data_IF_640894830673
#
_entry.id   IF_640894830673
#
_cell.length_a   1.000
_cell.length_b   1.000
_cell.length_c   1.000
_cell.angle_alpha   90.00
_cell.angle_beta   90.00
_cell.angle_gamma   90.00
#
_symmetry.space_group_name_H-M   'P 1'
#
loop_
_entity.id
_entity.type
_entity.pdbx_description
1 polymer ?
#
# COMPACT_ATOMS: atom_id res chain seq x y z
N UNK A 1 -0.55 5.47 8.54
CA UNK A 1 -2.20 6.18 8.35
C UNK A 1 -2.34 6.60 6.46
N UNK A 2 -3.49 7.06 6.60
CA UNK A 2 -3.31 6.46 4.95
C UNK A 2 -3.24 8.07 4.53
N UNK A 3 -2.39 8.10 3.98
CA UNK A 3 -1.91 9.09 3.45
C UNK A 3 -0.04 8.74 2.95
N UNK A 4 0.17 8.97 1.72
CA UNK A 4 1.35 8.69 0.90
C UNK A 4 2.13 9.82 0.75
N UNK A 5 3.32 9.78 0.12
CA UNK A 5 4.03 10.91 -0.31
C UNK A 5 3.10 11.56 -1.48
N UNK A 6 3.59 12.85 -1.51
CA UNK A 6 2.82 14.05 -2.01
C UNK A 6 3.39 13.88 -3.87
N UNK A 7 4.17 13.74 -3.81
CA UNK A 7 5.14 13.49 -5.32
C UNK A 7 5.90 11.96 -5.51
N UNK A 8 5.88 11.29 -6.40
CA UNK A 8 6.37 10.22 -6.82
C UNK A 8 7.41 10.13 -6.95
N UNK A 9 7.94 11.25 -7.05
CA UNK A 9 9.44 11.80 -7.32
C UNK A 9 10.60 11.68 -5.80
N UNK A 10 9.59 11.45 -4.43
CA UNK A 10 10.26 11.07 -3.50
C UNK A 10 10.94 9.62 -2.94
N UNK A 11 10.00 9.02 -4.15
CA UNK A 11 10.63 7.34 -3.96
C UNK A 11 11.79 7.07 -3.72
N UNK A 12 12.32 6.29 -3.01
CA UNK A 12 13.50 6.01 -2.68
C UNK A 12 13.95 4.70 -3.00
N UNK A 13 12.51 3.46 -3.48
CA UNK A 13 12.47 2.00 -4.09
C UNK A 13 12.08 2.38 -5.05
N UNK A 14 12.31 2.46 -6.51
CA UNK A 14 11.42 2.03 -7.76
C UNK A 14 10.74 0.95 -7.84
N UNK A 15 11.58 -0.13 -7.21
CA UNK A 15 10.68 -1.25 -7.73
C UNK A 15 9.62 -1.28 -6.94
N UNK A 16 9.40 -1.16 -5.95
CA UNK A 16 8.21 -1.14 -4.93
C UNK A 16 7.82 0.18 -4.61
N UNK A 17 7.87 1.01 -5.12
CA UNK A 17 7.68 2.27 -5.28
C UNK A 17 6.52 2.85 -3.85
N UNK A 18 7.90 2.77 -3.01
CA UNK A 18 8.14 3.22 -1.88
C UNK A 18 9.04 4.11 -1.07
N UNK A 19 9.01 4.95 -0.34
CA UNK A 19 9.91 5.78 -0.05
C UNK A 19 9.96 5.57 1.30
N UNK A 20 11.76 4.65 1.58
CA UNK A 20 11.86 3.76 3.36
C UNK A 20 13.02 4.85 3.78
N UNK A 21 12.81 5.40 4.33
CA UNK A 21 13.39 6.04 5.33
C UNK A 21 14.48 5.90 6.96
N UNK A 22 15.41 5.36 6.95
CA UNK A 22 15.79 4.47 8.10
C UNK A 22 16.30 6.04 9.16
N UNK A 23 16.31 5.98 10.18
CA UNK A 23 16.20 7.07 11.61
C UNK A 23 16.15 8.37 10.94
N UNK A 24 15.03 8.71 10.52
CA UNK A 24 14.58 9.80 10.17
C UNK A 24 13.99 11.01 11.51
N UNK A 25 14.30 12.60 10.72
CA UNK A 25 13.93 13.01 11.64
C UNK A 25 12.34 13.30 11.21
N UNK A 26 11.65 13.65 12.20
CA UNK A 26 10.13 13.59 11.37
C UNK A 26 9.68 15.22 12.07
N UNK A 27 9.43 16.43 11.08
CA UNK A 27 8.28 17.37 11.17
C UNK A 27 7.22 17.41 11.19
N UNK A 28 6.28 17.99 12.18
CA UNK A 28 4.92 18.20 12.41
C UNK A 28 4.65 19.42 12.44
N UNK A 29 3.69 19.90 11.26
CA UNK A 29 3.13 21.04 11.08
C UNK A 29 1.68 20.70 10.82
N UNK A 30 1.20 22.01 11.82
CA UNK A 30 -0.46 22.04 11.63
C UNK A 30 -1.04 22.96 10.71
N UNK A 31 -0.36 23.68 9.85
CA UNK A 31 -0.41 24.80 8.65
C UNK A 31 0.16 24.37 7.59
N UNK A 32 -0.47 24.61 6.47
CA UNK A 32 -0.21 24.41 5.03
C UNK A 32 1.47 25.15 4.75
N UNK A 33 2.12 24.63 3.83
CA UNK A 33 3.57 24.69 3.57
C UNK A 33 3.59 25.19 1.96
N UNK A 34 4.14 26.34 1.46
CA UNK A 34 3.89 27.20 0.47
C UNK A 34 5.61 27.78 0.09
N UNK A 35 5.94 28.54 1.27
CA UNK A 35 6.81 29.49 0.70
C UNK A 35 8.05 28.42 1.19
N UNK A 36 9.01 28.09 0.83
CA UNK A 36 10.88 27.66 0.61
C UNK A 36 11.16 28.47 2.04
N UNK A 37 11.23 29.58 2.14
CA UNK A 37 11.99 30.56 3.21
C UNK A 37 11.81 29.71 4.55
N UNK A 38 10.02 29.38 4.67
CA UNK A 38 10.02 28.57 6.03
C UNK A 38 10.43 27.53 6.68
N UNK A 39 10.80 26.77 5.38
CA UNK A 39 11.58 25.47 5.85
C UNK A 39 13.14 25.29 5.74
N UNK A 40 13.47 26.87 5.03
CA UNK A 40 15.20 26.79 5.22
C UNK A 40 16.13 26.21 6.35
N UNK A 41 15.47 27.23 7.37
CA UNK A 41 16.05 26.98 8.47
C UNK A 41 16.13 25.19 9.26
N UNK A 42 14.94 24.86 9.44
CA UNK A 42 15.05 23.25 10.02
C UNK A 42 15.31 22.54 8.76
N UNK A 43 15.94 22.14 7.53
CA UNK A 43 16.46 21.80 6.41
C UNK A 43 17.71 21.75 6.93
N UNK A 44 18.15 23.25 6.77
CA UNK A 44 19.85 23.61 7.00
C UNK A 44 20.10 22.63 8.37
N UNK A 45 19.56 22.80 9.68
CA UNK A 45 19.69 21.97 10.45
C UNK A 45 19.64 20.54 10.50
N UNK A 46 18.83 20.03 9.71
CA UNK A 46 18.78 18.21 9.16
C UNK A 46 20.05 18.25 8.66
N UNK A 47 20.05 19.09 7.63
CA UNK A 47 20.96 18.36 6.61
C UNK A 47 22.63 18.52 7.63
N UNK A 48 23.14 19.09 8.69
CA UNK A 48 24.07 18.78 9.35
C UNK A 48 24.07 17.72 9.96
N UNK A 49 22.77 17.17 10.47
CA UNK A 49 22.65 16.12 10.81
C UNK A 49 23.13 14.48 10.14
N UNK A 50 22.90 14.96 8.64
CA UNK A 50 23.52 13.80 7.67
C UNK A 50 22.19 12.81 7.53
N UNK A 51 21.12 13.09 8.61
CA UNK A 51 19.77 12.33 8.74
C UNK A 51 18.57 12.57 7.44
N UNK A 52 17.78 11.47 7.03
CA UNK A 52 16.75 12.01 6.57
C UNK A 52 15.80 12.94 7.15
N UNK A 53 14.80 13.53 6.27
CA UNK A 53 13.85 14.24 6.25
C UNK A 53 11.77 13.86 6.28
N UNK A 54 11.38 13.19 7.26
CA UNK A 54 9.86 13.55 7.31
C UNK A 54 9.06 14.30 7.12
N UNK A 55 8.30 15.35 6.30
CA UNK A 55 7.68 16.67 6.61
C UNK A 55 6.03 15.74 6.52
N UNK A 56 5.29 16.11 7.96
CA UNK A 56 3.73 15.71 7.84
C UNK A 56 3.29 17.16 7.80
N UNK A 57 2.24 17.79 7.14
CA UNK A 57 2.07 19.01 7.37
C UNK A 57 0.91 18.86 6.54
N UNK A 58 -0.45 19.64 7.21
CA UNK A 58 -1.66 20.34 6.61
C UNK A 58 -1.53 19.97 4.87
N UNK A 59 -0.81 20.77 4.10
CA UNK A 59 -0.42 20.55 2.59
C UNK A 59 1.14 20.93 2.34
N UNK A 60 1.67 20.54 1.48
CA UNK A 60 2.97 21.14 0.93
C UNK A 60 2.71 21.36 -0.50
N UNK A 61 2.68 22.80 -0.54
CA UNK A 61 2.49 23.54 -2.31
C UNK A 61 3.34 24.22 -2.77
N UNK A 62 3.19 24.21 -3.72
CA UNK A 62 4.23 25.88 -4.41
C UNK A 62 5.72 25.18 -4.15
N UNK A 63 6.39 26.68 -4.23
CA UNK A 63 7.71 26.41 -4.05
C UNK A 63 8.70 25.51 -3.17
N UNK A 64 7.85 25.66 -1.88
CA UNK A 64 8.30 24.64 -1.05
C UNK A 64 8.26 23.10 -1.53
N UNK A 65 7.24 22.66 -2.28
CA UNK A 65 7.55 21.01 -3.06
C UNK A 65 8.51 20.73 -3.69
N UNK A 66 8.44 21.59 -5.00
CA UNK A 66 9.07 21.70 -5.92
C UNK A 66 10.77 21.75 -5.09
N UNK A 67 10.98 22.50 -4.09
CA UNK A 67 12.13 22.37 -3.61
C UNK A 67 12.81 21.00 -3.22
N UNK A 68 11.94 20.94 -2.23
CA UNK A 68 11.91 19.19 -2.19
C UNK A 68 12.10 18.15 -2.99
N UNK A 69 11.41 18.49 -3.91
CA UNK A 69 11.65 17.17 -5.07
C UNK A 69 12.88 17.56 -5.74
N UNK A 70 13.14 19.05 -6.04
CA UNK A 70 14.79 19.29 -6.61
C UNK A 70 15.69 18.74 -5.96
N UNK A 71 15.68 19.12 -4.57
CA UNK A 71 17.18 18.15 -3.92
C UNK A 71 16.88 16.92 -3.88
N UNK A 72 15.97 16.40 -3.66
CA UNK A 72 15.23 14.89 -3.63
C UNK A 72 16.40 14.02 -5.08
N UNK A 73 15.88 14.65 -6.13
CA UNK A 73 16.37 14.19 -7.24
C UNK A 73 17.79 14.25 -7.41
N UNK A 74 18.27 15.40 -7.38
CA UNK A 74 19.61 15.58 -7.18
C UNK A 74 20.55 14.95 -5.93
N UNK A 75 20.32 13.85 -5.21
CA UNK A 75 20.57 13.37 -4.32
C UNK A 75 20.96 14.57 -3.12
N UNK A 76 20.94 15.66 -3.06
CA UNK A 76 21.35 16.67 -1.72
C UNK A 76 20.96 16.43 -0.45
N UNK A 77 19.34 16.04 -0.39
CA UNK A 77 19.13 15.74 0.49
C UNK A 77 17.45 14.95 0.41
N UNK A 78 17.88 13.85 1.54
CA UNK A 78 16.77 13.05 1.23
C UNK A 78 15.34 13.35 2.32
N UNK A 79 14.89 14.06 1.67
CA UNK A 79 13.05 14.54 2.50
C UNK A 79 11.77 13.88 1.24
N UNK A 80 10.82 13.56 2.55
CA UNK A 80 9.87 13.18 2.14
C UNK A 80 8.32 13.87 2.67
N UNK A 81 7.56 14.24 1.30
CA UNK A 81 6.38 15.31 2.16
C UNK A 81 5.56 14.68 2.00
N UNK A 82 4.40 14.29 3.34
CA UNK A 82 3.40 13.46 3.29
C UNK A 82 1.87 14.70 4.21
N UNK A 83 0.70 14.31 3.86
CA UNK A 83 -0.40 15.54 4.16
C UNK A 83 -0.39 14.64 5.36
N UNK A 84 -0.83 15.74 6.11
CA UNK A 84 -1.52 14.79 7.63
C UNK A 84 -2.83 14.37 7.61
N UNK A 85 -2.82 13.16 8.37
CA UNK A 85 -4.32 12.47 8.26
C UNK A 85 -5.56 13.65 9.23
N UNK A 86 -6.66 12.92 8.68
CA UNK A 86 -7.68 13.71 9.07
C UNK A 86 -7.84 14.96 8.62
N UNK A 87 -8.95 15.61 9.22
CA UNK A 87 -9.68 17.06 9.06
C UNK A 87 -9.60 17.84 10.49
N UNK A 88 -9.60 18.88 10.31
CA UNK A 88 -10.11 19.99 11.20
C UNK A 88 -9.26 20.06 12.91
N UNK A 89 -10.12 19.42 13.69
CA UNK A 89 -9.83 19.24 15.51
C UNK A 89 -9.21 17.81 15.09
N UNK A 90 -9.77 16.99 14.48
CA UNK A 90 -9.25 15.39 14.67
C UNK A 90 -7.75 15.52 13.53
N UNK A 91 -7.36 16.18 12.82
CA UNK A 91 -6.31 16.32 12.34
C UNK A 91 -5.60 17.00 13.59
N UNK A 92 -5.01 17.39 14.46
CA UNK A 92 -4.23 18.66 14.98
C UNK A 92 -4.32 16.73 16.37
N UNK A 93 -5.55 16.30 16.85
CA UNK A 93 -5.54 15.80 17.52
C UNK A 93 -4.57 14.22 17.08
N UNK A 94 -4.63 13.85 16.02
CA UNK A 94 -3.82 12.83 15.31
C UNK A 94 -2.70 13.25 15.37
N UNK A 95 -2.17 14.36 14.87
CA UNK A 95 -0.86 15.33 14.26
C UNK A 95 -0.02 15.49 16.10
N UNK A 96 -0.77 15.50 17.51
CA UNK A 96 -0.41 15.47 18.14
C UNK A 96 0.29 13.98 18.66
N UNK A 97 -1.11 12.91 18.71
CA UNK A 97 -0.75 11.45 18.88
C UNK A 97 0.65 11.55 18.03
N UNK A 98 0.65 11.43 17.08
CA UNK A 98 2.42 11.31 16.28
C UNK A 98 3.69 11.49 16.72
N UNK A 99 3.08 13.00 17.25
CA UNK A 99 4.10 13.69 17.57
C UNK A 99 4.81 13.35 18.85
N UNK A 100 3.96 12.65 20.02
CA UNK A 100 3.92 11.92 21.47
C UNK A 100 4.65 10.15 20.78
N UNK A 101 4.09 9.82 20.32
CA UNK A 101 4.74 8.51 19.46
C UNK A 101 6.08 8.63 19.66
N UNK A 102 6.38 9.51 18.38
CA UNK A 102 7.70 10.14 18.24
C UNK A 102 8.91 10.89 18.94
N UNK A 103 8.35 11.83 19.74
CA UNK A 103 8.66 12.27 21.13
C UNK A 103 9.44 13.57 20.39
N UNK A 104 8.74 13.97 19.59
CA UNK A 104 8.26 15.25 18.56
C UNK A 104 7.29 16.61 18.88
N UNK A 105 7.24 17.76 18.07
CA UNK A 105 6.40 18.54 19.26
C UNK A 105 5.24 19.20 17.51
N UNK A 106 4.17 19.46 17.57
CA UNK A 106 3.28 19.87 16.66
C UNK A 106 3.81 21.61 16.53
N UNK A 107 4.44 21.63 15.47
CA UNK A 107 4.37 23.16 14.87
C UNK A 107 3.25 24.17 14.99
N UNK A 108 2.95 24.62 15.51
CA UNK A 108 1.76 25.43 15.47
C UNK A 108 1.75 27.16 15.63
N UNK A 109 0.95 28.46 15.23
CA UNK A 109 1.07 28.96 15.25
C UNK A 109 -0.42 29.44 16.76
N UNK A 110 -0.91 28.64 16.53
CA UNK A 110 -2.12 28.66 17.53
C UNK A 110 -1.27 28.58 19.48
N UNK A 111 -0.07 28.22 19.24
CA UNK A 111 0.57 28.07 20.48
C UNK A 111 1.78 28.60 20.50
N UNK A 112 1.82 29.73 19.54
CA UNK A 112 2.77 30.13 19.27
C UNK A 112 4.37 29.99 18.84
N UNK A 113 4.36 28.76 17.49
CA UNK A 113 5.59 27.99 17.33
C UNK A 113 5.46 28.29 15.88
N UNK A 114 6.60 28.98 15.55
CA UNK A 114 6.62 29.45 14.22
C UNK A 114 7.86 28.52 13.60
N UNK A 115 7.50 27.73 12.18
CA UNK A 115 8.00 27.15 11.32
C UNK A 115 10.34 27.37 11.25
N UNK A 116 10.03 28.80 10.95
CA UNK A 116 11.54 29.22 11.01
C UNK A 116 12.12 29.23 12.04
N UNK A 117 11.49 28.85 13.44
CA UNK A 117 12.33 29.14 14.81
C UNK A 117 12.21 27.54 15.35
N UNK A 118 12.06 26.44 14.68
CA UNK A 118 12.27 25.24 14.73
C UNK A 118 13.44 24.74 14.80
N UNK A 119 13.20 23.98 16.35
CA UNK A 119 15.17 23.18 16.34
C UNK A 119 14.57 21.79 16.59
N UNK A 120 15.99 21.41 16.32
CA UNK A 120 16.12 19.68 16.55
C UNK A 120 15.55 18.60 17.28
N UNK A 121 15.34 19.48 18.83
CA UNK A 121 15.09 18.56 20.10
C UNK A 121 13.04 18.60 19.60
N UNK A 122 12.76 20.20 18.43
CA UNK A 122 11.23 19.77 18.68
C UNK A 122 10.77 18.33 17.43
N UNK A 123 11.69 18.13 16.44
CA UNK A 123 11.38 16.86 15.53
C UNK A 123 11.31 15.49 16.22
N UNK A 124 10.27 14.83 15.81
CA UNK A 124 9.82 13.70 16.24
C UNK A 124 10.92 12.86 15.65
N UNK A 125 11.24 11.55 16.15
CA UNK A 125 12.30 10.51 15.43
C UNK A 125 11.36 9.33 16.11
N UNK A 126 12.45 7.80 14.24
CA UNK A 126 11.85 6.83 14.46
C UNK A 126 12.84 6.19 14.12
N UNK A 127 12.84 4.48 14.12
CA UNK A 127 13.63 3.88 13.37
C UNK A 127 13.91 3.76 12.37
N UNK A 128 12.86 4.05 11.32
CA UNK A 128 12.20 3.65 10.37
C UNK A 128 10.69 4.45 10.01
N UNK A 129 10.63 5.31 8.71
CA UNK A 129 9.38 5.48 8.32
C UNK A 129 9.63 4.79 6.64
N UNK A 130 8.10 4.40 6.21
CA UNK A 130 8.05 3.85 5.00
C UNK A 130 6.43 4.11 4.23
N UNK A 131 6.61 5.07 3.05
CA UNK A 131 5.72 5.76 2.63
C UNK A 131 5.64 5.08 0.83
N UNK A 132 4.06 4.74 0.88
CA UNK A 132 4.01 4.36 -0.20
C UNK A 132 2.34 5.59 -0.98
N UNK A 133 2.57 5.47 -2.01
CA UNK A 133 1.38 5.95 -2.98
C UNK A 133 0.00 6.66 -1.70
N UNK A 134 -0.05 5.47 -0.84
CA UNK A 134 -1.38 6.53 -0.64
C UNK A 134 -1.00 5.77 1.30
N UNK A 135 -0.69 5.27 1.46
CA UNK A 135 -0.08 4.69 3.23
C UNK A 135 1.40 5.32 3.69
N UNK A 136 1.73 5.97 5.16
CA UNK A 136 2.92 5.91 5.83
C UNK A 136 2.47 5.19 6.57
N UNK A 137 3.52 4.69 7.15
CA UNK A 137 3.90 3.21 8.55
C UNK A 137 5.09 4.32 8.92
N UNK A 138 5.00 4.63 10.52
CA UNK A 138 5.99 5.35 11.79
C UNK A 138 6.36 3.92 12.35
N UNK A 139 7.64 3.19 11.84
CA UNK A 139 7.90 2.25 13.00
C UNK A 139 8.92 3.26 13.75
N UNK A 140 8.68 2.37 15.20
CA UNK A 140 9.55 1.87 16.55
C UNK A 140 9.47 3.89 16.74
N UNK A 141 8.83 4.75 17.07
CA UNK A 141 8.84 6.22 17.24
C UNK A 141 9.53 6.12 18.57
N UNK A 142 10.33 6.89 19.12
CA UNK A 142 11.55 7.45 19.88
C UNK A 142 11.06 8.23 20.85
N UNK A 143 9.13 8.48 21.28
CA UNK A 143 8.45 8.33 22.36
C UNK A 143 8.78 7.91 23.57
N UNK A 144 8.11 8.67 24.54
CA UNK A 144 8.76 8.15 26.05
C UNK A 144 7.20 7.66 26.46
N UNK A 145 7.79 6.33 26.87
CA UNK A 145 6.55 5.49 27.10
C UNK A 145 5.52 6.38 28.22
N UNK A 146 5.84 6.73 29.14
CA UNK A 146 4.98 7.58 29.77
C UNK A 146 3.90 8.35 29.41
N UNK A 147 4.78 9.03 28.28
CA UNK A 147 4.23 10.16 27.64
C UNK A 147 2.78 9.39 26.54
N UNK A 148 3.24 8.50 25.94
CA UNK A 148 2.35 7.79 25.11
C UNK A 148 1.23 6.94 26.14
N UNK A 149 1.44 5.94 26.83
CA UNK A 149 0.66 5.33 28.37
C UNK A 149 -0.28 6.82 28.78
N UNK A 150 0.33 7.66 28.63
CA UNK A 150 -0.71 9.03 29.29
C UNK A 150 -1.90 9.40 28.33
N UNK A 151 -1.40 9.25 26.86
CA UNK A 151 -2.17 9.78 25.85
C UNK A 151 -3.08 8.36 25.79
N UNK A 152 -2.81 7.58 25.75
CA UNK A 152 -3.63 6.21 25.68
C UNK A 152 -4.71 6.19 26.62
N UNK A 153 -4.61 6.75 28.17
CA UNK A 153 -5.59 6.75 28.67
C UNK A 153 -6.41 8.55 28.60
N UNK A 154 -5.71 9.15 28.43
CA UNK A 154 -6.55 10.14 27.94
C UNK A 154 -7.72 9.69 26.59
N UNK A 155 -7.30 9.17 25.95
CA UNK A 155 -8.36 8.41 24.71
C UNK A 155 -9.31 7.74 25.40
N UNK A 156 -9.02 6.87 25.98
CA UNK A 156 -10.10 5.75 27.04
C UNK A 156 -10.78 6.78 27.81
N UNK A 157 -10.16 7.59 28.49
CA UNK A 157 -11.22 8.29 29.37
C UNK A 157 -12.17 9.11 28.34
N UNK A 158 -12.09 9.62 26.90
CA UNK A 158 -12.62 10.56 25.76
C UNK A 158 -13.19 9.32 25.36
N UNK A 159 -13.01 8.24 25.11
CA UNK A 159 -14.18 7.11 24.74
C UNK A 159 -15.46 7.23 25.57
N UNK A 160 -14.96 6.62 27.08
CA UNK A 160 -16.00 6.42 27.92
C UNK A 160 -16.70 7.67 28.17
N UNK A 161 -16.24 8.73 27.85
CA UNK A 161 -16.98 10.21 28.04
C UNK A 161 -18.21 10.34 26.87
N UNK A 162 -17.77 9.61 25.98
CA UNK A 162 -18.59 9.97 24.31
C UNK A 162 -20.24 9.48 24.44
N UNK A 163 -20.89 10.32 24.36
CA UNK A 163 -22.15 9.46 23.43
C UNK A 163 -22.77 9.19 21.89
N UNK A 164 -21.43 9.50 21.57
CA UNK A 164 -21.58 9.40 20.00
C UNK A 164 -21.10 7.96 19.38
N UNK A 165 -21.71 7.34 18.69
CA UNK A 165 -20.93 5.98 18.29
C UNK A 165 -19.79 6.40 16.97
N UNK A 166 -20.10 7.55 16.18
CA UNK A 166 -19.21 7.61 15.34
C UNK A 166 -17.42 8.31 16.21
N UNK A 167 -17.90 9.43 17.61
CA UNK A 167 -16.88 9.69 17.79
C UNK A 167 -15.96 8.33 18.48
N UNK A 168 -16.73 7.43 19.33
CA UNK A 168 -16.33 6.15 19.89
C UNK A 168 -15.54 5.35 18.94
N UNK A 169 -16.07 5.35 17.96
CA UNK A 169 -15.41 4.65 16.69
C UNK A 169 -13.73 5.28 16.22
N UNK A 170 -14.02 6.70 16.16
CA UNK A 170 -13.01 7.08 15.58
C UNK A 170 -11.76 7.55 16.71
N UNK A 171 -12.11 7.44 17.69
CA UNK A 171 -11.45 7.07 18.93
C UNK A 171 -10.74 5.40 19.27
N UNK A 172 -11.69 4.87 18.86
CA UNK A 172 -11.19 3.56 18.77
C UNK A 172 -9.95 3.07 17.99
N UNK A 173 -9.87 3.68 16.51
CA UNK A 173 -8.95 4.12 15.17
C UNK A 173 -7.75 4.41 16.01
N UNK A 174 -8.11 5.71 16.68
CA UNK A 174 -6.71 6.45 17.41
C UNK A 174 -5.68 5.64 18.34
N UNK A 175 -6.52 4.89 19.30
CA UNK A 175 -6.05 4.44 20.59
C UNK A 175 -5.16 3.05 19.66
N UNK A 176 -6.07 2.22 18.73
CA UNK A 176 -5.77 1.13 18.20
C UNK A 176 -4.43 1.60 17.37
N UNK A 177 -4.39 2.80 16.97
CA UNK A 177 -2.37 3.16 16.61
C UNK A 177 -1.78 3.73 17.50
N UNK A 178 -2.31 3.74 18.84
CA UNK A 178 -1.26 4.08 19.30
C UNK A 178 -0.85 3.19 20.19
N UNK A 179 -1.80 1.94 21.30
CA UNK A 179 -1.98 0.73 21.13
C UNK A 179 -1.57 -0.15 20.73
N UNK A 180 -1.39 -0.23 19.51
CA UNK A 180 -1.04 -0.84 18.56
C UNK A 180 0.89 -1.46 17.95
N UNK A 181 1.22 -2.61 18.71
CA UNK A 181 2.41 -2.73 18.44
C UNK A 181 2.88 -3.12 16.94
N UNK A 182 4.00 -2.27 16.92
CA UNK A 182 4.33 -2.57 15.21
C UNK A 182 5.76 -4.00 15.34
N UNK A 183 4.84 -5.02 14.67
CA UNK A 183 5.74 -6.40 14.69
C UNK A 183 6.96 -5.99 13.40
N UNK A 184 7.77 -6.35 13.34
CA UNK A 184 8.99 -6.10 12.75
C UNK A 184 9.58 -7.76 12.10
N UNK A 185 9.55 -8.02 11.24
CA UNK A 185 9.30 -9.45 10.86
C UNK A 185 10.88 -9.11 9.95
N UNK A 186 12.12 -9.68 10.25
CA UNK A 186 13.52 -9.16 10.00
C UNK A 186 14.30 -10.99 9.33
N UNK A 187 14.03 -10.68 7.87
CA UNK A 187 13.90 -11.86 7.13
C UNK A 187 15.80 -11.73 6.91
N UNK A 188 16.57 -13.14 6.97
CA UNK A 188 17.57 -13.36 6.87
C UNK A 188 17.45 -14.49 5.41
N UNK A 189 19.03 -14.28 4.89
CA UNK A 189 19.27 -14.83 3.59
C UNK A 189 20.66 -14.99 3.17
N UNK A 190 21.06 -15.78 2.41
CA UNK A 190 22.80 -16.25 2.45
C UNK A 190 23.40 -15.21 1.27
N UNK A 191 22.41 -14.82 0.23
CA UNK A 191 22.61 -13.73 -0.83
C UNK A 191 21.53 -12.78 -0.90
N UNK A 192 21.65 -11.63 -1.34
CA UNK A 192 20.96 -10.28 -1.59
C UNK A 192 19.46 -10.72 -2.54
N UNK A 193 19.85 -11.77 -3.66
CA UNK A 193 18.62 -12.59 -4.39
C UNK A 193 18.05 -13.18 -3.76
N UNK A 194 18.68 -13.95 -3.02
CA UNK A 194 17.64 -14.56 -2.32
C UNK A 194 16.92 -14.12 -0.97
N UNK A 195 17.24 -13.17 -0.32
CA UNK A 195 17.06 -11.82 0.98
C UNK A 195 15.62 -11.56 -0.31
N UNK A 196 15.83 -10.81 -1.23
CA UNK A 196 14.60 -10.53 -1.98
C UNK A 196 13.45 -11.20 -2.43
N UNK A 197 13.54 -12.38 -3.35
CA UNK A 197 12.57 -13.27 -2.93
C UNK A 197 12.03 -13.82 -1.62
N UNK A 198 12.77 -13.93 -0.64
CA UNK A 198 12.26 -14.48 0.39
C UNK A 198 11.67 -13.55 1.07
N UNK A 199 11.78 -12.02 1.27
CA UNK A 199 11.15 -11.26 1.55
C UNK A 199 9.83 -11.28 1.14
N UNK A 200 9.81 -11.22 -0.77
CA UNK A 200 8.73 -10.71 -1.14
C UNK A 200 7.38 -11.57 -0.67
N UNK A 201 7.99 -13.15 -0.88
CA UNK A 201 7.47 -14.16 -0.34
C UNK A 201 6.10 -13.93 1.15
N UNK A 202 7.77 -13.53 1.84
CA UNK A 202 6.77 -13.15 3.56
C UNK A 202 6.09 -11.62 3.73
N UNK A 203 6.44 -10.92 2.70
CA UNK A 203 5.15 -10.22 2.39
C UNK A 203 3.81 -10.52 1.80
N UNK A 204 3.69 -10.85 0.85
CA UNK A 204 3.13 -11.33 0.44
C UNK A 204 1.69 -12.62 1.24
N UNK A 205 2.72 -13.35 1.97
CA UNK A 205 2.10 -14.44 3.32
C UNK A 205 1.40 -12.91 4.39
N UNK A 206 1.87 -12.03 4.62
CA UNK A 206 1.35 -11.60 5.32
C UNK A 206 0.00 -10.68 5.36
N UNK A 207 0.57 -10.01 3.88
CA UNK A 207 -0.87 -9.09 3.06
C UNK A 207 -1.87 -10.15 2.75
N UNK A 208 -1.92 -11.49 2.18
CA UNK A 208 -2.60 -12.52 2.38
C UNK A 208 -3.69 -12.86 3.37
N UNK A 209 -2.59 -12.58 4.56
CA UNK A 209 -2.80 -13.35 6.22
C UNK A 209 -4.00 -12.32 6.60
N UNK A 210 -3.62 -10.80 6.33
CA UNK A 210 -4.82 -10.21 6.38
C UNK A 210 -6.13 -9.86 5.70
N UNK A 211 -5.98 -10.18 4.44
CA UNK A 211 -6.91 -10.22 3.50
C UNK A 211 -8.16 -11.67 3.89
N UNK A 212 -7.38 -12.37 4.45
CA UNK A 212 -8.10 -13.56 5.21
C UNK A 212 -8.69 -13.26 6.09
N UNK A 213 -8.32 -12.25 7.14
CA UNK A 213 -8.97 -12.04 8.75
C UNK A 213 -9.93 -11.16 8.32
N UNK A 214 -9.98 -10.46 7.13
CA UNK A 214 -11.21 -9.85 6.42
C UNK A 214 -12.47 -10.25 5.91
N UNK A 215 -12.10 -11.04 4.59
CA UNK A 215 -13.33 -11.55 3.91
C UNK A 215 -13.15 -13.02 4.11
N UNK A 216 -12.73 -13.91 5.23
CA UNK A 216 -12.44 -15.11 5.54
C UNK A 216 -12.09 -15.99 4.43
N UNK A 217 -11.69 -17.48 4.19
CA UNK A 217 -10.84 -18.15 3.25
C UNK A 217 -12.06 -19.14 2.31
N UNK A 218 -11.10 -19.35 1.43
CA UNK A 218 -11.50 -20.35 0.55
C UNK A 218 -11.35 -21.67 0.11
N UNK A 219 -11.88 -22.41 -0.38
CA UNK A 219 -11.01 -23.39 -1.00
C UNK A 219 -9.96 -22.91 -2.20
N UNK A 220 -8.79 -23.10 -2.21
CA UNK A 220 -7.80 -22.92 -3.40
C UNK A 220 -7.73 -23.31 -4.40
N UNK A 221 -6.43 -23.17 -5.06
CA UNK A 221 -6.18 -24.15 -6.01
C UNK A 221 -7.03 -23.61 -7.68
N UNK A 222 -7.45 -22.65 -7.33
CA UNK A 222 -8.65 -22.44 -8.63
C UNK A 222 -10.08 -23.19 -8.25
N UNK A 223 -10.24 -23.62 -7.32
CA UNK A 223 -11.57 -24.63 -7.57
C UNK A 223 -12.70 -23.94 -7.21
N UNK A 224 -12.17 -23.28 -6.28
CA UNK A 224 -13.84 -22.23 -5.92
C UNK A 224 -14.07 -21.29 -7.05
N UNK A 225 -13.30 -20.90 -7.49
CA UNK A 225 -13.70 -19.73 -8.82
C UNK A 225 -14.42 -20.95 -10.08
N UNK A 226 -13.58 -22.07 -9.84
CA UNK A 226 -14.40 -23.29 -11.06
C UNK A 226 -16.26 -23.43 -10.28
N UNK A 227 -16.51 -24.07 -8.82
CA UNK A 227 -17.22 -24.01 -8.87
C UNK A 227 -18.24 -22.56 -9.11
N UNK A 228 -17.78 -21.37 -8.86
CA UNK A 228 -18.95 -20.34 -9.59
C UNK A 228 -19.35 -20.21 -10.74
N UNK A 229 -18.89 -21.17 -11.67
CA UNK A 229 -19.02 -21.30 -12.92
C UNK A 229 -20.49 -21.27 -12.92
N UNK A 230 -21.29 -22.78 -11.95
CA UNK A 230 -23.12 -22.92 -12.06
C UNK A 230 -23.39 -21.44 -11.70
N UNK A 231 -23.57 -20.54 -11.03
CA UNK A 231 -24.06 -19.55 -10.82
C UNK A 231 -23.80 -18.74 -12.10
N UNK A 232 -22.21 -18.18 -12.59
CA UNK A 232 -22.68 -17.57 -13.63
C UNK A 232 -23.32 -18.59 -14.89
N UNK A 233 -23.12 -19.63 -15.33
CA UNK A 233 -24.33 -20.09 -16.29
C UNK A 233 -25.49 -20.12 -15.98
N UNK A 234 -26.30 -20.27 -14.59
CA UNK A 234 -27.75 -19.75 -14.76
C UNK A 234 -27.76 -18.67 -15.19
N UNK A 235 -26.96 -17.58 -14.86
CA UNK A 235 -27.57 -16.18 -15.42
C UNK A 235 -27.61 -16.05 -16.66
N UNK A 236 -26.23 -16.81 -17.36
CA UNK A 236 -26.46 -16.81 -18.66
C UNK A 236 -27.39 -17.18 -19.35
N UNK A 237 -28.42 -18.33 -18.75
CA UNK A 237 -29.76 -18.88 -19.18
C UNK A 237 -30.29 -17.94 -19.50
N UNK A 238 -30.66 -16.55 -18.48
CA UNK A 238 -31.44 -15.84 -18.58
C UNK A 238 -31.18 -14.49 -19.67
N UNK A 239 -30.31 -14.67 -20.17
CA UNK A 239 -29.37 -13.74 -20.52
C UNK A 239 -29.90 -14.40 -22.36
N UNK A 240 -29.80 -12.68 -23.19
CA UNK A 240 -29.98 -13.01 -24.98
C UNK A 240 -29.08 -12.67 -25.90
N UNK A 241 -28.65 -13.19 -26.80
CA UNK A 241 -27.63 -12.12 -27.51
C UNK A 241 -26.20 -12.24 -27.17
N UNK A 242 -25.74 -10.70 -27.37
CA UNK A 242 -24.36 -10.80 -26.67
C UNK A 242 -24.33 -11.15 -25.49
N UNK A 243 -25.17 -10.66 -24.71
CA UNK A 243 -24.98 -10.31 -23.51
C UNK A 243 -24.96 -11.47 -22.62
N UNK A 244 -25.79 -12.81 -23.21
CA UNK A 244 -25.49 -14.11 -23.38
C UNK A 244 -24.02 -14.54 -23.47
N UNK A 245 -23.50 -14.21 -24.39
CA UNK A 245 -21.74 -14.37 -24.85
C UNK A 245 -21.17 -14.05 -23.84
N UNK A 246 -21.32 -12.98 -23.26
CA UNK A 246 -19.89 -12.19 -22.12
C UNK A 246 -20.60 -13.15 -20.92
N UNK A 247 -21.63 -13.31 -20.43
CA UNK A 247 -21.54 -14.14 -19.12
C UNK A 247 -20.94 -15.49 -19.30
N UNK A 248 -20.79 -16.37 -20.65
CA UNK A 248 -20.36 -17.50 -21.08
C UNK A 248 -19.21 -17.19 -20.87
N UNK A 249 -18.27 -16.54 -21.63
CA UNK A 249 -17.16 -15.65 -21.51
C UNK A 249 -17.02 -15.91 -20.23
N UNK A 250 -16.98 -15.17 -19.19
CA UNK A 250 -16.37 -15.15 -17.74
C UNK A 250 -17.04 -16.71 -17.73
N UNK A 251 -17.64 -17.12 -17.50
CA UNK A 251 -17.52 -18.87 -17.35
C UNK A 251 -17.02 -19.50 -17.89
N UNK A 252 -16.26 -19.23 -19.11
CA UNK A 252 -15.11 -19.84 -19.43
C UNK A 252 -13.72 -19.57 -18.92
N UNK A 253 -13.73 -18.50 -18.41
CA UNK A 253 -12.53 -17.93 -17.58
C UNK A 253 -11.87 -18.32 -16.45
N UNK A 254 -13.28 -18.72 -15.74
CA UNK A 254 -12.99 -19.08 -14.50
C UNK A 254 -12.03 -20.37 -14.21
N UNK A 255 -12.10 -21.49 -15.66
CA UNK A 255 -11.28 -22.50 -15.79
C UNK A 255 -9.78 -21.91 -16.02
N UNK A 256 -9.31 -20.76 -15.91
CA UNK A 256 -7.95 -20.28 -16.08
C UNK A 256 -7.39 -20.71 -15.23
N UNK A 257 -7.35 -20.31 -13.72
CA UNK A 257 -5.94 -20.21 -12.81
C UNK A 257 -6.18 -21.96 -12.37
N UNK A 258 -6.92 -23.14 -12.51
CA UNK A 258 -6.85 -24.28 -12.05
C UNK A 258 -6.24 -24.71 -13.29
N UNK A 259 -6.88 -24.46 -14.29
CA UNK A 259 -5.90 -24.88 -15.67
C UNK A 259 -4.55 -25.02 -15.78
N UNK A 260 -3.99 -23.50 -15.75
CA UNK A 260 -2.56 -23.20 -15.57
C UNK A 260 -2.09 -23.55 -14.00
N UNK A 261 -2.68 -23.52 -12.92
CA UNK A 261 -1.97 -24.46 -11.68
C UNK A 261 -1.61 -25.83 -12.16
N UNK A 262 -2.39 -26.49 -13.05
CA UNK A 262 -2.50 -27.85 -13.24
C UNK A 262 -1.11 -28.05 -14.15
N UNK A 263 -1.19 -27.25 -15.59
CA UNK A 263 -0.25 -27.39 -16.43
C UNK A 263 1.35 -26.99 -15.74
N UNK A 264 1.49 -26.57 -14.89
CA UNK A 264 2.56 -25.82 -14.40
C UNK A 264 3.26 -27.30 -13.33
N UNK A 265 1.96 -27.86 -12.75
CA UNK A 265 2.34 -28.89 -12.33
C UNK A 265 2.16 -30.09 -13.43
N UNK A 266 2.36 -29.98 -14.92
CA UNK A 266 2.91 -30.98 -15.71
C UNK A 266 1.67 -32.06 -16.17
N UNK A 267 0.65 -31.60 -15.64
CA UNK A 267 -0.89 -32.61 -15.50
C UNK A 267 -1.78 -31.53 -16.93
N UNK A 268 -2.39 -32.67 -17.56
CA UNK A 268 -3.39 -31.83 -18.33
C UNK A 268 -4.58 -31.14 -17.78
N UNK A 269 -4.30 -29.99 -17.60
CA UNK A 269 -5.36 -28.87 -17.40
C UNK A 269 -7.17 -29.39 -17.64
N UNK A 270 -7.67 -29.73 -18.80
CA UNK A 270 -8.44 -30.08 -19.40
C UNK A 270 -9.31 -31.10 -18.76
N UNK A 271 -8.35 -32.27 -18.42
CA UNK A 271 -8.27 -33.52 -17.83
C UNK A 271 -8.55 -32.76 -16.33
N UNK A 272 -7.92 -32.21 -15.74
CA UNK A 272 -8.08 -31.80 -14.23
C UNK A 272 -9.46 -31.07 -14.01
N UNK A 273 -10.06 -29.92 -14.87
CA UNK A 273 -11.22 -29.19 -14.76
C UNK A 273 -12.00 -30.26 -14.48
N UNK A 274 -12.25 -31.42 -15.44
CA UNK A 274 -13.49 -32.05 -15.76
C UNK A 274 -13.33 -32.90 -14.70
N UNK A 275 -12.38 -33.66 -14.49
CA UNK A 275 -12.01 -34.56 -12.79
C UNK A 275 -13.01 -33.54 -12.09
N UNK A 276 -12.29 -32.40 -11.60
CA UNK A 276 -12.46 -31.51 -9.93
C UNK A 276 -14.29 -31.24 -10.70
N UNK A 277 -14.69 -30.61 -11.93
CA UNK A 277 -16.16 -30.51 -11.67
C UNK A 277 -16.92 -31.76 -11.57
N UNK A 278 -16.58 -33.31 -11.61
CA UNK A 278 -17.51 -34.27 -11.28
C UNK A 278 -17.39 -34.49 -9.98
N UNK A 279 -16.21 -34.08 -9.14
CA UNK A 279 -16.58 -34.06 -7.40
C UNK A 279 -17.47 -33.89 -6.97
N UNK A 280 -17.74 -33.95 -5.66
CA UNK A 280 -19.77 -33.96 -5.50
C UNK A 280 -19.31 -32.99 -4.37
N UNK A 281 -18.07 -33.10 -3.71
CA UNK A 281 -17.48 -31.59 -3.00
C UNK A 281 -17.01 -30.89 -2.67
N UNK A 282 -17.59 -30.03 -2.72
CA UNK A 282 -17.08 -28.34 -3.89
C UNK A 282 -15.91 -28.01 -2.99
N UNK A 283 -15.35 -28.64 -2.15
CA UNK A 283 -13.87 -28.45 -1.20
C UNK A 283 -13.13 -29.30 -1.99
N UNK A 284 -13.38 -30.42 -2.66
CA UNK A 284 -12.61 -31.19 -3.31
C UNK A 284 -11.67 -30.71 -5.07
N UNK A 285 -10.84 -30.64 -4.57
CA UNK A 285 -9.64 -30.39 -5.85
C UNK A 285 -8.30 -30.89 -5.67
N UNK A 286 -7.71 -30.80 -7.02
CA UNK A 286 -6.55 -31.03 -7.28
C UNK A 286 -5.08 -30.31 -5.94
N UNK A 287 -4.75 -31.33 -5.54
CA UNK A 287 -3.61 -30.74 -4.65
C UNK A 287 -2.32 -30.71 -5.66
N UNK A 288 -1.75 -29.52 -6.67
CA UNK A 288 -0.88 -29.73 -7.27
C UNK A 288 0.67 -30.14 -7.24
N UNK A 289 0.63 -29.91 -5.58
CA UNK A 289 2.17 -30.46 -5.39
C UNK A 289 2.08 -32.03 -5.13
N UNK A 290 1.27 -32.94 -4.99
CA UNK A 290 0.82 -33.88 -4.51
C UNK A 290 0.59 -34.71 -6.20
N UNK A 291 -0.12 -34.26 -6.36
CA UNK A 291 -0.98 -34.24 -7.75
C UNK A 291 -2.36 -35.46 -7.29
N UNK A 292 -2.70 -35.07 -6.05
CA UNK A 292 -3.94 -35.52 -5.76
C UNK A 292 -4.81 -35.18 -5.30
N UNK A 293 -6.44 -35.69 -5.83
CA UNK A 293 -7.42 -34.82 -5.22
C UNK A 293 -8.10 -35.11 -3.75
N UNK A 294 -7.82 -34.00 -3.23
CA UNK A 294 -8.31 -33.95 -1.80
C UNK A 294 -9.53 -32.79 -1.30
N UNK A 295 -9.94 -32.83 0.00
CA UNK A 295 -10.29 -31.64 0.48
C UNK A 295 -9.42 -30.77 0.49
N UNK A 296 -9.09 -29.68 0.05
CA UNK A 296 -7.98 -28.70 -0.06
C UNK A 296 -8.38 -27.75 1.22
N UNK A 297 -9.29 -27.66 2.10
CA UNK A 297 -9.34 -27.34 2.98
C UNK A 297 -9.08 -28.08 4.25
N UNK A 298 -9.31 -29.46 4.16
CA UNK A 298 -8.85 -30.10 5.09
C UNK A 298 -7.18 -30.15 4.71
N UNK A 299 -6.73 -29.98 3.82
CA UNK A 299 -5.36 -30.34 3.59
C UNK A 299 -4.60 -28.64 3.39
N UNK A 300 -5.20 -27.75 3.63
CA UNK A 300 -4.60 -26.39 4.64
C UNK A 300 -4.10 -25.49 3.11
N UNK A 301 -4.57 -26.46 1.59
CA UNK A 301 -5.00 -25.41 0.70
C UNK A 301 -6.13 -24.50 0.31
N UNK A 302 -5.62 -22.99 1.12
CA UNK A 302 -7.33 -22.11 0.84
C UNK A 302 -6.29 -21.11 0.82
N UNK A 303 -7.03 -20.04 0.22
CA UNK A 303 -7.14 -19.09 -0.38
C UNK A 303 -8.06 -17.72 0.17
N UNK A 304 -7.41 -16.33 0.34
CA UNK A 304 -8.41 -15.55 1.26
C UNK A 304 -9.56 -15.16 0.06
N UNK A 305 -10.64 -14.86 0.91
CA UNK A 305 -12.12 -14.48 -0.10
C UNK A 305 -11.92 -13.27 -0.68
N UNK A 306 -11.39 -12.37 -0.55
CA UNK A 306 -11.10 -10.92 -0.70
C UNK A 306 -9.83 -11.09 -1.96
N UNK A 307 -9.01 -11.91 -2.29
CA UNK A 307 -8.04 -12.05 -3.06
C UNK A 307 -8.82 -12.99 -3.95
N UNK A 308 -9.49 -14.02 -4.40
CA UNK A 308 -10.58 -14.33 -4.95
C UNK A 308 -10.98 -13.63 -5.55
N UNK A 309 -11.64 -12.58 -5.16
CA UNK A 309 -12.87 -11.99 -5.68
C UNK A 309 -12.42 -10.75 -6.70
N UNK A 310 -11.24 -10.16 -6.02
CA UNK A 310 -10.72 -8.72 -6.29
C UNK A 310 -10.01 -9.07 -7.44
N UNK A 311 -9.21 -10.06 -7.29
CA UNK A 311 -8.51 -10.73 -8.52
C UNK A 311 -9.69 -10.89 -10.05
N UNK A 312 -10.58 -11.35 -9.94
CA UNK A 312 -11.51 -11.81 -10.93
C UNK A 312 -11.97 -10.72 -11.29
N UNK A 313 -12.72 -9.49 -10.14
CA UNK A 313 -13.27 -8.14 -10.48
C UNK A 313 -12.39 -7.37 -11.44
N UNK A 314 -11.09 -7.35 -11.16
CA UNK A 314 -10.04 -5.79 -11.92
C UNK A 314 -9.92 -6.87 -13.28
N UNK A 315 -9.49 -8.14 -13.13
CA UNK A 315 -9.48 -8.88 -14.69
C UNK A 315 -10.80 -8.71 -15.19
N UNK A 316 -12.08 -8.82 -14.83
CA UNK A 316 -13.24 -8.58 -15.77
C UNK A 316 -13.29 -7.19 -16.03
N UNK A 317 -12.96 -6.27 -15.03
CA UNK A 317 -13.31 -4.53 -15.25
C UNK A 317 -11.88 -4.35 -16.47
N UNK A 318 -10.78 -4.96 -16.98
CA UNK A 318 -9.75 -4.73 -17.92
C UNK A 318 -10.25 -4.89 -19.20
N UNK A 319 -10.81 -6.16 -19.10
CA UNK A 319 -11.50 -6.95 -20.04
C UNK A 319 -12.82 -6.15 -20.55
N UNK A 320 -13.21 -6.22 -19.87
CA UNK A 320 -14.57 -5.34 -20.47
C UNK A 320 -14.18 -3.89 -21.50
N UNK A 321 -13.10 -3.28 -20.64
CA UNK A 321 -12.82 -2.10 -21.51
C UNK A 321 -12.15 -2.15 -22.32
N UNK A 322 -11.19 -2.81 -22.55
CA UNK A 322 -10.22 -3.76 -23.72
C UNK A 322 -11.30 -4.42 -24.81
N UNK A 323 -12.27 -5.31 -24.52
CA UNK A 323 -13.24 -5.84 -25.99
C UNK A 323 -14.18 -4.58 -26.19
N UNK A 324 -14.03 -3.04 -25.95
CA UNK A 324 -15.23 -2.44 -26.01
C UNK A 324 -13.83 -1.38 -26.60
N UNK A 325 -12.39 -1.49 -27.40
CA UNK A 325 -11.48 -0.78 -27.69
C UNK A 325 -11.89 -0.61 -29.10
N UNK A 326 -12.35 0.26 -30.05
CA UNK A 326 -11.98 0.31 -31.85
C UNK A 326 -11.09 0.90 -32.28
N UNK A 327 -10.71 1.57 -31.25
CA UNK A 327 -8.87 2.77 -31.81
C UNK A 327 -8.17 2.66 -30.66
N UNK A 328 -6.97 2.75 -30.95
CA UNK A 328 -5.74 3.02 -30.15
C UNK A 328 -4.84 4.14 -31.04
N UNK A 329 -4.72 5.22 -29.89
CA UNK A 329 -3.88 6.45 -30.75
C UNK A 329 -2.77 6.32 -29.74
N UNK A 330 -1.46 6.45 -30.28
CA UNK A 330 -0.16 6.13 -29.90
C UNK A 330 0.82 7.23 -30.61
N UNK A 331 1.74 7.50 -29.27
CA UNK A 331 2.65 8.28 -30.16
C UNK A 331 3.60 7.50 -31.53
N UNK A 332 4.00 8.48 -32.32
CA UNK A 332 4.57 7.97 -33.43
C UNK A 332 5.91 7.32 -32.93
N UNK A 333 6.46 5.81 -33.36
CA UNK A 333 7.22 5.39 -32.92
C UNK A 333 8.95 6.12 -33.43
N UNK A 334 9.47 6.53 -31.87
CA UNK A 334 10.60 7.79 -32.44
C UNK A 334 11.31 6.75 -33.10
N UNK A 335 11.98 7.60 -34.16
CA UNK A 335 13.14 7.13 -35.80
C UNK A 335 14.52 6.89 -34.68
N UNK A 336 14.18 6.20 -34.45
CA UNK A 336 16.03 5.39 -34.36
C UNK A 336 16.85 6.10 -34.60
N UNK A 337 17.83 6.61 -33.44
CA UNK A 337 18.49 7.48 -34.54
C UNK A 337 19.58 7.48 -35.36
N UNK A 338 19.80 7.75 -36.85
CA UNK A 338 20.22 7.23 -37.80
C UNK A 338 21.80 7.84 -37.19
N UNK A 339 23.17 7.48 -36.98
CA UNK A 339 23.83 7.92 -37.12
C UNK A 339 24.09 9.00 -37.80
N UNK A 340 24.36 10.13 -37.80
CA UNK A 340 24.72 11.40 -38.02
C UNK A 340 25.15 12.50 -37.52
N UNK A 341 25.74 12.67 -37.21
CA UNK A 341 26.94 13.80 -36.75
C UNK A 341 26.99 15.14 -35.77
N UNK A 342 27.19 15.17 -34.78
CA UNK A 342 27.69 16.01 -34.04
C UNK A 342 26.31 17.40 -33.63
N UNK A 343 27.07 17.57 -31.85
CA UNK A 343 26.91 18.44 -31.24
C UNK A 343 25.11 19.03 -30.96
N UNK A 344 25.18 19.12 -29.78
CA UNK A 344 24.24 20.35 -29.22
C UNK A 344 23.13 19.51 -28.37
N UNK A 345 23.87 19.96 -27.12
CA UNK A 345 22.97 20.45 -25.71
C UNK A 345 21.48 20.10 -26.38
N UNK A 346 20.45 19.79 -25.21
CA UNK A 346 19.27 19.97 -25.08
C UNK A 346 17.56 18.93 -24.42
N UNK A 347 17.63 19.00 -23.34
CA UNK A 347 16.17 18.68 -22.88
C UNK A 347 16.23 17.20 -22.67
N UNK A 348 16.19 16.58 -21.21
CA UNK A 348 15.80 15.45 -20.75
C UNK A 348 14.33 15.20 -20.07
N UNK A 349 13.64 15.04 -20.66
CA UNK A 349 12.20 14.60 -20.34
C UNK A 349 11.95 13.28 -20.18
N UNK A 350 11.83 13.05 -19.01
CA UNK A 350 11.43 11.78 -18.68
C UNK A 350 10.34 11.83 -18.03
#
# INVERSE_FOLDING_TARGET
FDKGYISPYMVTDTDRMEASLDNPYILFVSSKITAVRDLVPVLEKVMQSSKPLVIVAEDIEGEALATLVVNKIRGTFNSVAVKAPGFGERRKAMLADMAILTGGQVISEEIGLKLENVDLSMLGQAERVVITKDETTIVAGAGAKDDIDGRIAQIKAEIDNTDSDYDREKLQERLAKLSGGVAVLKVGAATEVELKEKKHRIEDAVSTTKAAIEEGVVAGGGVTLLRAQDAVNAVAATLSGDEATGARMVAKALEGPIKQIAENAGLDGGVVINHVRSLKNPAEGLNAATGEYVNLVEAGIIDAAKVTRSGLQNAASIAALFLTTEAVITDAPEKSGGAGGGGGMGDMDF
#
